data_IF_630338404631
#
_entry.id   IF_630338404631
#
_cell.length_a   1.000
_cell.length_b   1.000
_cell.length_c   1.000
_cell.angle_alpha   90.00
_cell.angle_beta   90.00
_cell.angle_gamma   90.00
#
_symmetry.space_group_name_H-M   'P 1'
#
loop_
_entity.id
_entity.type
_entity.pdbx_description
1 polymer ?
#
# COMPACT_ATOMS: atom_id res chain seq x y z
N UNK A 1 -3.77 -5.45 -12.28
CA UNK A 1 -4.66 -4.85 -11.98
C UNK A 1 -4.80 -4.37 -10.44
N UNK A 2 -3.80 -4.17 -9.77
CA UNK A 2 -3.66 -4.33 -8.71
C UNK A 2 -2.76 -2.74 -7.94
N UNK A 3 -2.94 -2.02 -9.20
CA UNK A 3 -2.36 -0.08 -8.91
C UNK A 3 -3.41 0.60 -8.23
N UNK A 4 -4.20 0.90 -8.81
CA UNK A 4 -5.32 1.44 -8.83
C UNK A 4 -6.11 1.08 -7.18
N UNK A 5 -6.24 0.05 -6.55
CA UNK A 5 -7.04 0.25 -5.27
C UNK A 5 -6.03 0.53 -4.24
N UNK A 6 -4.84 0.40 -4.51
CA UNK A 6 -3.75 1.31 -3.72
C UNK A 6 -3.69 2.56 -3.71
N UNK A 7 -3.71 2.88 -4.75
CA UNK A 7 -3.90 4.57 -5.07
C UNK A 7 -5.11 5.39 -4.25
N UNK A 8 -6.42 4.81 -4.37
CA UNK A 8 -7.77 5.19 -4.21
C UNK A 8 -7.55 4.83 -2.19
N UNK A 9 -7.25 3.41 -1.51
CA UNK A 9 -6.70 3.54 0.58
C UNK A 9 -5.83 4.78 0.76
N UNK A 10 -5.07 5.11 -0.29
CA UNK A 10 -3.81 6.44 0.15
C UNK A 10 -4.39 7.35 0.09
N UNK A 11 -5.13 7.59 -0.97
CA UNK A 11 -6.26 9.03 -0.96
C UNK A 11 -6.93 9.26 0.17
N UNK A 12 -7.77 7.86 0.19
CA UNK A 12 -8.61 7.96 1.40
C UNK A 12 -7.89 8.35 2.68
N UNK A 13 -6.52 7.69 2.90
CA UNK A 13 -5.77 8.00 4.46
C UNK A 13 -5.04 9.78 4.23
N UNK A 14 -4.82 9.85 2.90
CA UNK A 14 -4.76 11.04 2.95
C UNK A 14 -5.68 12.17 3.20
N UNK A 15 -6.70 12.36 2.52
CA UNK A 15 -7.93 13.13 3.32
C UNK A 15 -8.44 13.12 4.94
N UNK A 16 -7.19 12.26 5.84
CA UNK A 16 -7.42 12.28 7.38
C UNK A 16 -6.18 13.89 7.49
N UNK A 17 -5.38 13.93 6.33
CA UNK A 17 -4.46 15.26 6.33
C UNK A 17 -4.83 16.01 5.76
N UNK A 18 -5.54 17.18 6.16
CA UNK A 18 -5.68 18.32 4.89
C UNK A 18 -4.90 19.46 5.00
N UNK A 19 -4.25 19.32 5.88
CA UNK A 19 -2.94 20.39 5.88
C UNK A 19 -1.78 19.69 5.14
N UNK A 20 -1.63 17.97 4.73
CA UNK A 20 -0.25 17.72 3.99
C UNK A 20 -1.24 17.51 2.48
N UNK A 21 -0.25 18.84 1.31
CA UNK A 21 -0.63 18.56 0.29
C UNK A 21 0.06 17.39 -0.39
N UNK A 22 -0.68 16.08 -1.19
CA UNK A 22 -0.21 14.95 -1.44
C UNK A 22 -0.88 14.71 -3.08
N UNK A 23 0.05 14.65 -3.71
CA UNK A 23 -0.14 14.21 -5.15
C UNK A 23 0.34 12.95 -5.38
N UNK A 24 -0.42 12.39 -5.90
CA UNK A 24 -0.03 10.66 -6.66
C UNK A 24 -0.08 10.26 -8.03
N UNK A 25 0.57 9.68 -8.36
CA UNK A 25 0.29 9.06 -10.04
C UNK A 25 0.28 7.50 -10.29
N UNK A 26 -0.45 6.92 -11.10
CA UNK A 26 -0.35 5.94 -11.20
C UNK A 26 0.58 5.35 -12.43
N UNK A 27 1.57 4.57 -12.02
CA UNK A 27 2.64 4.24 -12.93
C UNK A 27 2.23 2.83 -13.55
N UNK A 28 0.67 2.46 -13.18
CA UNK A 28 0.02 1.66 -14.38
C UNK A 28 -0.80 2.33 -15.46
N UNK A 29 -0.38 3.35 -15.54
CA UNK A 29 -1.05 3.92 -16.39
C UNK A 29 -0.69 5.43 -16.98
N UNK A 30 1.10 5.60 -16.80
CA UNK A 30 1.51 6.30 -16.71
C UNK A 30 3.18 6.38 -17.02
N UNK A 31 3.68 6.41 -17.93
CA UNK A 31 5.57 6.60 -17.81
C UNK A 31 6.00 7.67 -16.60
N UNK A 32 7.24 7.50 -16.20
CA UNK A 32 7.80 7.68 -14.84
C UNK A 32 8.25 9.34 -15.55
N UNK A 33 8.49 9.67 -17.09
CA UNK A 33 9.04 10.68 -17.83
C UNK A 33 7.82 11.59 -17.91
N UNK A 34 6.37 11.52 -17.66
CA UNK A 34 5.17 11.95 -17.80
C UNK A 34 4.86 12.90 -16.69
N UNK A 35 5.26 12.42 -15.82
CA UNK A 35 5.19 13.00 -14.16
C UNK A 35 5.51 14.60 -14.47
N UNK A 36 4.69 15.46 -14.38
CA UNK A 36 5.42 16.52 -13.18
C UNK A 36 6.26 17.02 -12.95
N UNK A 37 7.07 17.84 -12.90
CA UNK A 37 8.43 17.96 -12.34
C UNK A 37 8.41 19.35 -11.82
N UNK A 38 7.35 20.86 -12.28
CA UNK A 38 7.28 21.59 -12.00
C UNK A 38 6.49 21.95 -10.79
N UNK A 39 6.65 23.11 -10.22
CA UNK A 39 6.56 23.58 -8.90
C UNK A 39 7.36 23.24 -8.08
N UNK A 40 7.40 23.52 -6.40
CA UNK A 40 7.97 23.55 -5.62
C UNK A 40 8.33 21.93 -5.12
N UNK A 41 10.01 21.67 -4.76
CA UNK A 41 9.91 19.92 -4.87
C UNK A 41 9.40 19.56 -2.97
N UNK A 42 8.79 18.40 -3.15
CA UNK A 42 7.73 17.59 -2.51
C UNK A 42 9.08 17.68 -1.20
N UNK A 43 8.84 17.59 -0.41
CA UNK A 43 9.49 17.12 1.37
C UNK A 43 9.74 15.40 1.31
N UNK A 44 8.86 14.86 0.72
CA UNK A 44 8.88 13.57 0.41
C UNK A 44 8.20 12.85 -0.52
N UNK A 45 9.02 12.00 -0.90
CA UNK A 45 8.70 11.41 -2.03
C UNK A 45 8.62 9.58 -1.45
N UNK A 46 7.18 9.34 -1.54
CA UNK A 46 7.02 7.72 -1.47
C UNK A 46 7.11 6.83 -3.03
N UNK A 47 8.33 6.19 -3.01
CA UNK A 47 8.16 5.44 -4.11
C UNK A 47 7.75 4.00 -3.97
N UNK A 48 6.93 3.54 -4.78
CA UNK A 48 6.00 2.20 -4.50
C UNK A 48 5.91 1.84 -5.95
N UNK A 49 7.22 1.07 -6.45
CA UNK A 49 6.89 0.72 -7.85
C UNK A 49 6.22 -0.82 -8.00
N UNK A 50 5.55 -1.12 -8.76
CA UNK A 50 5.30 -2.56 -9.77
C UNK A 50 6.52 -2.47 -10.28
N UNK A 51 7.19 -4.00 -10.55
CA UNK A 51 8.26 -4.40 -11.45
C UNK A 51 8.77 -4.27 -12.57
N UNK A 52 8.02 -2.94 -12.66
CA UNK A 52 8.12 -2.91 -14.37
C UNK A 52 8.47 -1.01 -14.63
N UNK A 53 8.79 -0.38 -13.39
CA UNK A 53 9.36 1.21 -14.10
C UNK A 53 10.66 0.84 -14.26
N UNK A 54 11.79 1.49 -15.01
CA UNK A 54 12.67 1.46 -14.87
C UNK A 54 13.69 2.51 -13.83
N UNK A 55 14.64 2.01 -13.00
CA UNK A 55 14.95 2.21 -11.73
C UNK A 55 16.18 3.68 -12.22
N UNK A 56 16.09 3.96 -13.46
CA UNK A 56 17.48 5.05 -13.79
C UNK A 56 16.16 5.75 -14.20
N UNK A 57 15.19 6.00 -14.93
CA UNK A 57 14.28 6.64 -15.44
C UNK A 57 13.70 7.35 -13.51
N UNK A 58 13.44 6.47 -12.53
CA UNK A 58 13.12 6.83 -11.44
C UNK A 58 14.05 7.68 -10.99
N UNK A 59 15.13 7.31 -10.81
CA UNK A 59 16.38 8.17 -10.78
C UNK A 59 16.43 9.74 -11.32
N UNK A 60 16.57 9.68 -12.60
CA UNK A 60 16.20 10.50 -13.38
C UNK A 60 15.35 11.60 -13.09
N UNK A 61 14.22 10.87 -12.46
CA UNK A 61 12.66 11.66 -12.08
C UNK A 61 13.26 12.40 -10.67
N UNK A 62 13.66 11.41 -9.75
CA UNK A 62 13.74 11.56 -8.52
C UNK A 62 14.88 13.17 -8.46
N UNK A 63 16.10 13.03 -9.23
CA UNK A 63 16.98 14.38 -9.20
C UNK A 63 16.47 15.03 -10.19
N UNK A 64 15.64 15.20 -10.71
CA UNK A 64 15.18 16.67 -11.29
C UNK A 64 13.78 16.85 -10.55
N UNK A 65 13.29 16.18 -9.76
CA UNK A 65 11.93 16.72 -8.91
C UNK A 65 12.75 17.15 -7.41
N UNK A 66 14.02 16.84 -7.45
CA UNK A 66 14.89 17.48 -5.94
C UNK A 66 14.17 17.14 -4.83
N UNK A 67 13.29 15.84 -4.23
CA UNK A 67 12.91 16.08 -3.02
C UNK A 67 13.78 15.86 -1.30
N UNK A 68 13.32 16.38 -0.67
CA UNK A 68 13.97 15.84 0.60
C UNK A 68 13.92 15.06 1.12
N UNK A 69 13.50 13.98 0.96
CA UNK A 69 13.49 12.51 1.18
C UNK A 69 12.51 11.76 0.59
N UNK A 70 13.41 10.75 0.50
CA UNK A 70 12.70 9.39 -0.65
C UNK A 70 12.58 7.95 0.58
N UNK A 71 11.60 7.57 0.34
CA UNK A 71 11.09 6.58 0.77
C UNK A 71 11.05 5.13 -0.24
N UNK A 72 11.32 4.77 -0.63
CA UNK A 72 11.64 3.30 -1.02
C UNK A 72 11.45 2.28 -1.03
N UNK A 73 10.25 1.72 -1.37
CA UNK A 73 9.90 0.42 -1.12
C UNK A 73 9.19 -0.34 -1.93
N UNK A 74 9.68 -1.91 -1.94
CA UNK A 74 8.97 -2.70 -2.71
C UNK A 74 9.52 -4.07 -2.75
N UNK A 75 9.20 -5.24 -3.45
CA UNK A 75 9.49 -6.28 -3.95
C UNK A 75 11.11 -6.95 -4.44
N UNK A 76 11.50 -5.34 -5.18
CA UNK A 76 12.71 -5.60 -5.65
C UNK A 76 13.56 -4.74 -4.97
N UNK A 77 14.61 -5.48 -4.47
CA UNK A 77 15.76 -4.87 -3.71
C UNK A 77 16.37 -3.81 -4.10
N UNK A 78 16.66 -3.79 -5.57
CA UNK A 78 17.15 -2.91 -6.31
C UNK A 78 16.52 -1.31 -5.90
N UNK A 79 15.33 -1.18 -5.50
CA UNK A 79 14.33 0.08 -5.39
C UNK A 79 15.45 0.86 -4.30
N UNK A 80 15.18 -0.30 -2.97
CA UNK A 80 15.47 0.40 -2.19
C UNK A 80 17.28 1.25 -1.85
N UNK A 81 17.73 0.90 -2.95
CA UNK A 81 18.96 2.18 -3.28
C UNK A 81 18.65 3.24 -3.00
N UNK A 82 17.43 3.99 -3.57
CA UNK A 82 16.70 5.24 -4.00
C UNK A 82 16.59 5.49 -2.53
N UNK A 83 16.26 4.83 -1.19
CA UNK A 83 15.85 5.63 -0.09
C UNK A 83 16.73 6.51 0.12
N UNK A 84 16.70 7.59 0.76
CA UNK A 84 17.80 8.69 1.41
C UNK A 84 17.48 8.77 2.94
N UNK A 85 16.30 8.07 4.02
CA UNK A 85 16.23 8.11 5.04
C UNK A 85 16.89 6.50 5.81
N UNK A 86 16.61 6.26 6.94
CA UNK A 86 17.31 5.45 7.54
C UNK A 86 16.45 4.46 6.96
N UNK A 87 17.46 3.01 7.11
CA UNK A 87 17.10 1.87 6.60
C UNK A 87 15.83 1.24 7.68
N UNK A 88 15.57 1.15 8.93
CA UNK A 88 14.81 1.21 9.81
C UNK A 88 12.86 1.77 9.32
N UNK A 89 13.71 3.14 8.85
CA UNK A 89 12.13 3.55 8.64
C UNK A 89 11.50 3.44 7.68
N UNK A 90 12.26 2.73 6.35
CA UNK A 90 11.64 2.64 5.17
C UNK A 90 11.21 1.10 5.35
N UNK A 91 12.02 0.38 6.10
CA UNK A 91 11.66 -1.28 6.80
C UNK A 91 10.19 -1.19 7.31
N UNK A 92 10.00 0.14 8.40
CA UNK A 92 8.72 -0.23 8.75
C UNK A 92 7.62 0.42 7.78
N UNK A 93 8.12 1.68 6.97
CA UNK A 93 6.84 1.76 5.42
C UNK A 93 6.77 0.48 4.84
N UNK A 94 7.24 -0.21 4.69
CA UNK A 94 6.97 -1.39 4.05
C UNK A 94 6.29 -2.60 4.70
N UNK A 95 6.53 -2.55 6.08
CA UNK A 95 5.46 -3.34 6.78
C UNK A 95 4.04 -3.34 6.47
N UNK A 96 3.91 -2.00 6.42
CA UNK A 96 2.71 -1.33 6.61
C UNK A 96 1.77 -1.79 5.10
N UNK A 97 2.64 -1.48 4.33
CA UNK A 97 2.04 -1.37 2.69
C UNK A 97 1.88 -2.95 2.11
N UNK A 98 3.11 -3.45 2.50
CA UNK A 98 3.07 -5.42 2.28
C UNK A 98 2.28 -5.85 2.70
N UNK A 99 1.40 -5.35 4.28
CA UNK A 99 0.37 -6.27 4.87
C UNK A 99 -0.90 -5.60 3.97
N UNK A 100 -1.15 -4.35 3.86
CA UNK A 100 -2.06 -4.18 2.77
C UNK A 100 -3.48 -3.73 3.78
N UNK A 101 -4.38 -3.04 2.78
CA UNK A 101 -5.96 -2.93 3.80
C UNK A 101 -6.17 -1.41 4.43
N UNK A 102 -6.96 -0.74 4.72
CA UNK A 102 -6.63 1.04 4.83
C UNK A 102 -6.35 1.04 6.28
N UNK A 103 -6.57 0.03 7.82
CA UNK A 103 -5.88 0.44 8.78
C UNK A 103 -4.09 0.56 8.50
N UNK A 104 -3.35 -0.09 7.42
CA UNK A 104 -2.21 -0.32 7.41
C UNK A 104 -1.77 1.07 6.22
N UNK A 105 -2.97 1.19 5.43
CA UNK A 105 -2.04 2.56 4.66
C UNK A 105 -2.06 3.76 5.60
N UNK A 106 -3.37 3.76 6.28
CA UNK A 106 -3.47 5.11 6.94
C UNK A 106 -2.41 5.29 7.93
N UNK A 107 -1.80 3.95 8.63
CA UNK A 107 -0.39 4.00 9.27
C UNK A 107 0.53 3.97 9.20
N UNK A 108 0.63 3.97 7.61
CA UNK A 108 2.11 4.61 7.09
C UNK A 108 2.15 5.79 6.93
N UNK A 109 0.97 6.43 6.84
CA UNK A 109 0.88 7.68 6.24
C UNK A 109 1.31 8.50 7.78
N UNK A 110 0.29 8.05 8.75
CA UNK A 110 0.74 8.41 10.12
C UNK A 110 2.27 8.88 10.36
N UNK A 111 2.75 7.37 9.98
CA UNK A 111 4.15 6.80 10.35
C UNK A 111 5.48 8.27 9.76
N UNK A 112 4.90 8.15 8.40
CA UNK A 112 5.71 9.23 7.76
C UNK A 112 5.56 10.29 8.05
N UNK A 113 4.38 10.91 8.56
CA UNK A 113 4.21 12.21 8.74
C UNK A 113 4.66 12.56 10.14
N UNK A 114 5.11 11.32 11.13
CA UNK A 114 5.22 12.08 12.44
C UNK A 114 7.22 11.55 12.28
N UNK A 115 7.14 10.32 11.46
CA UNK A 115 8.70 10.09 12.13
C UNK A 115 9.63 10.95 10.84
N UNK A 116 9.30 11.59 9.67
CA UNK A 116 10.00 12.08 8.25
C UNK A 116 9.65 13.71 9.09
N UNK A 117 8.25 13.92 8.71
CA UNK A 117 7.43 15.37 8.66
C UNK A 117 7.57 16.15 9.99
N UNK A 118 7.44 15.24 11.24
CA UNK A 118 7.38 15.92 12.38
C UNK A 118 6.77 16.37 13.07
N UNK A 119 5.15 15.97 12.49
CA UNK A 119 4.05 15.77 13.02
C UNK A 119 3.68 15.09 14.45
N UNK A 120 2.94 15.77 15.66
CA UNK A 120 2.84 14.91 17.17
C UNK A 120 1.73 13.94 16.42
N UNK A 121 1.74 12.57 15.88
CA UNK A 121 1.26 11.66 15.17
C UNK A 121 1.69 10.40 15.92
N UNK A 122 0.76 9.62 16.68
CA UNK A 122 0.67 8.36 17.22
C UNK A 122 0.65 7.25 16.01
N UNK A 123 1.75 6.72 15.44
CA UNK A 123 1.02 5.36 14.57
C UNK A 123 1.04 4.30 14.91
N UNK A 124 -0.66 3.90 14.95
CA UNK A 124 -0.94 2.36 14.90
C UNK A 124 0.16 1.27 14.44
N UNK A 125 0.74 0.46 15.00
CA UNK A 125 1.73 -0.59 14.52
C UNK A 125 0.99 -1.38 13.44
N UNK A 126 1.77 -1.99 12.47
CA UNK A 126 1.56 -2.68 11.26
C UNK A 126 0.70 -3.52 11.57
N UNK A 127 -0.14 -3.55 10.88
CA UNK A 127 -1.44 -4.92 11.14
C UNK A 127 -1.49 -5.97 10.49
N UNK A 128 -1.18 -7.12 10.75
CA UNK A 128 -1.12 -8.61 9.98
C UNK A 128 -2.36 -8.67 9.12
N UNK A 129 -2.77 -8.84 8.13
CA UNK A 129 -3.14 -9.99 7.37
C UNK A 129 -3.36 -10.98 7.11
N UNK A 130 -4.54 -11.67 7.16
CA UNK A 130 -3.70 -12.87 6.39
C UNK A 130 -3.57 -13.51 5.10
N UNK A 131 -2.08 -14.24 4.94
CA UNK A 131 -1.89 -14.00 3.46
C UNK A 131 -2.46 -15.21 2.46
N UNK A 132 -3.56 -15.94 3.33
CA UNK A 132 -4.33 -16.62 2.74
C UNK A 132 -5.09 -17.69 3.62
N UNK A 133 -6.63 -17.57 2.77
CA UNK A 133 -7.99 -18.52 3.74
C UNK A 133 -8.80 -18.24 2.92
N UNK A 134 -9.77 -18.74 3.37
CA UNK A 134 -11.44 -18.78 2.85
C UNK A 134 -11.72 -17.34 3.32
N UNK A 135 -12.81 -16.81 2.86
CA UNK A 135 -13.44 -15.85 2.84
C UNK A 135 -14.86 -15.95 2.93
N UNK A 136 -15.43 -15.12 2.81
CA UNK A 136 -16.79 -15.37 2.76
C UNK A 136 -17.13 -13.93 2.41
N UNK A 137 -17.51 -13.54 1.05
CA UNK A 137 -17.91 -12.50 0.51
C UNK A 137 -19.12 -11.55 1.09
N UNK A 138 -19.76 -12.28 1.42
CA UNK A 138 -20.95 -11.78 2.17
C UNK A 138 -20.83 -11.25 3.73
N UNK A 139 -19.45 -11.56 4.42
CA UNK A 139 -18.39 -11.22 5.45
C UNK A 139 -17.81 -10.55 5.64
N UNK A 140 -17.40 -9.31 4.79
CA UNK A 140 -16.12 -8.60 4.78
C UNK A 140 -15.30 -8.65 6.11
N UNK A 141 -14.29 -9.03 6.20
CA UNK A 141 -13.17 -8.92 7.08
C UNK A 141 -12.97 -10.48 7.72
N UNK A 142 -13.65 -11.58 7.83
CA UNK A 142 -13.83 -12.48 8.17
C UNK A 142 -12.79 -13.10 7.10
N UNK A 143 -11.59 -13.92 7.67
CA UNK A 143 -10.86 -15.25 6.93
C UNK A 143 -10.87 -16.31 7.92
N UNK A 144 -11.05 -17.43 7.51
CA UNK A 144 -11.29 -18.64 8.09
C UNK A 144 -10.01 -19.26 7.55
N UNK A 145 -8.90 -20.07 8.59
CA UNK A 145 -7.80 -20.51 8.18
C UNK A 145 -8.01 -22.12 7.63
N UNK A 146 -9.71 -22.58 7.95
CA UNK A 146 -10.00 -24.02 6.99
C UNK A 146 -11.42 -24.31 6.98
N UNK A 147 -11.35 -25.22 6.05
CA UNK A 147 -12.62 -25.44 5.51
C UNK A 147 -13.50 -25.73 6.66
N UNK A 148 -13.15 -26.94 7.63
CA UNK A 148 -14.11 -27.01 8.58
C UNK A 148 -14.96 -25.56 9.37
N UNK A 149 -13.77 -24.73 9.35
CA UNK A 149 -14.02 -23.38 10.23
C UNK A 149 -14.96 -22.42 9.57
N UNK A 150 -15.12 -22.20 8.48
CA UNK A 150 -15.25 -21.61 7.18
C UNK A 150 -16.75 -22.71 7.17
N UNK A 151 -16.81 -23.78 7.08
CA UNK A 151 -17.97 -24.49 6.79
C UNK A 151 -19.43 -24.37 8.61
N UNK A 152 -18.30 -24.86 9.45
CA UNK A 152 -19.04 -24.41 10.73
C UNK A 152 -19.35 -22.87 10.95
N UNK A 153 -19.21 -21.54 10.24
CA UNK A 153 -18.88 -20.28 10.48
C UNK A 153 -20.45 -19.96 9.78
N UNK A 154 -20.43 -20.55 9.08
CA UNK A 154 -21.72 -20.92 8.07
C UNK A 154 -22.82 -20.99 7.92
N UNK A 155 -23.04 -22.02 8.84
CA UNK A 155 -23.80 -23.34 8.83
C UNK A 155 -24.24 -24.12 7.47
N UNK A 156 -22.83 -24.64 7.02
CA UNK A 156 -22.93 -25.47 5.54
C UNK A 156 -23.68 -26.60 5.44
N UNK A 157 -24.36 -26.52 4.35
CA UNK A 157 -25.01 -27.60 4.05
C UNK A 157 -24.72 -28.21 3.18
N UNK A 158 -24.08 -29.22 3.19
CA UNK A 158 -23.58 -30.19 2.21
C UNK A 158 -24.27 -31.22 1.47
N UNK A 159 -25.62 -30.80 1.53
CA UNK A 159 -26.77 -31.49 0.41
C UNK A 159 -27.02 -30.04 -0.70
N UNK A 160 -26.49 -29.36 -0.76
CA UNK A 160 -26.43 -28.26 -1.62
C UNK A 160 -25.10 -28.17 -2.61
N UNK A 161 -25.55 -28.06 -3.59
CA UNK A 161 -24.06 -27.94 -4.63
C UNK A 161 -23.35 -26.97 -4.32
N UNK A 162 -22.18 -26.54 -4.10
CA UNK A 162 -21.52 -25.59 -4.12
C UNK A 162 -20.11 -24.94 -5.37
N UNK A 163 -20.18 -23.68 -5.36
CA UNK A 163 -19.19 -22.88 -6.30
C UNK A 163 -18.17 -22.14 -5.68
N UNK A 164 -16.88 -22.57 -6.09
CA UNK A 164 -15.83 -21.65 -5.36
C UNK A 164 -15.03 -20.79 -6.16
N UNK A 165 -14.94 -19.74 -5.90
CA UNK A 165 -14.01 -18.75 -6.66
C UNK A 165 -12.93 -18.19 -5.74
N UNK A 166 -11.66 -18.58 -6.57
CA UNK A 166 -10.58 -17.64 -6.54
C UNK A 166 -10.78 -16.27 -6.49
N UNK A 167 -10.36 -15.29 -5.29
CA UNK A 167 -10.04 -14.49 -5.22
C UNK A 167 -8.96 -13.66 -4.61
N UNK A 168 -8.09 -12.59 -5.02
CA UNK A 168 -7.02 -12.06 -4.51
C UNK A 168 -7.01 -11.36 -3.67
N UNK A 169 -6.05 -12.20 -2.78
CA UNK A 169 -5.70 -11.41 -1.27
C UNK A 169 -6.07 -9.58 -1.46
N UNK A 170 -5.47 -9.53 -2.50
CA UNK A 170 -5.59 -7.73 -3.01
C UNK A 170 -7.21 -6.94 -3.34
N UNK A 171 -7.71 -7.92 -3.50
CA UNK A 171 -9.25 -7.46 -4.21
C UNK A 171 -10.19 -7.67 -2.67
N UNK A 172 -10.11 -8.72 -1.96
CA UNK A 172 -10.61 -9.16 -0.80
C UNK A 172 -10.07 -8.04 0.23
N UNK A 173 -9.23 -7.22 0.40
CA UNK A 173 -8.61 -5.99 1.38
C UNK A 173 -9.21 -5.05 1.00
N UNK A 174 -9.33 -4.75 -0.19
CA UNK A 174 -9.65 -3.58 -0.51
C UNK A 174 -11.17 -3.05 -0.83
N UNK A 175 -12.20 -4.34 -0.71
CA UNK A 175 -13.27 -4.38 -0.79
C UNK A 175 -14.00 -3.93 -1.83
N UNK A 176 -12.95 -4.57 -3.10
CA UNK A 176 -13.49 -4.51 -4.31
C UNK A 176 -13.78 -5.82 -5.12
#
# INVERSE_FOLDING_TARGET
MATSNQIDMMGRSASRHPEVEISSYNLARMAVSEIPVEGDPPDIVLVMLPVVASLDEMKDFLRRRDPGMVVSVGKDPRLWTLNTVPKEKALRVYEYLSNSGQDNYDGALDYILSELAGFELVPAPPRELPMHGLVDLTRPGEVYGSLEEYKSGRGWDESNPSVCFSVSREAWVSGN
#
